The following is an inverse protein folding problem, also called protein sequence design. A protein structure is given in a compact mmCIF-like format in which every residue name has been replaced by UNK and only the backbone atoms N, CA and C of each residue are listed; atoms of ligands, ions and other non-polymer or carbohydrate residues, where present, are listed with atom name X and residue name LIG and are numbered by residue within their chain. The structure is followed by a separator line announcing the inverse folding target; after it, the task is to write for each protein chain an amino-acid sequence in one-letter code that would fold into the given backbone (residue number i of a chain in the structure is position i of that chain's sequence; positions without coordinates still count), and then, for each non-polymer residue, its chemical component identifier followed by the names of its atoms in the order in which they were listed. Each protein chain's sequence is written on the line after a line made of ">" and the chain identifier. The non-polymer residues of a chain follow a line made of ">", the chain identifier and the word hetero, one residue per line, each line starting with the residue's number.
data_IF_756647634158
#
_entry.id   IF_756647634158
#
_cell.length_a   1.000
_cell.length_b   1.000
_cell.length_c   1.000
_cell.angle_alpha   90.00
_cell.angle_beta   90.00
_cell.angle_gamma   90.00
#
_symmetry.space_group_name_H-M   'P 1'
#
loop_
_entity.id
_entity.type
_entity.pdbx_description
1 polymer ?
#
# COMPACT_ATOMS: atom_id res chain seq x y z
N UNK A 1 26.54 -5.44 -19.44
CA UNK A 1 24.66 -5.08 -19.09
C UNK A 1 24.59 -5.02 -18.13
N UNK A 2 23.36 -3.92 -17.66
CA UNK A 2 22.88 -3.67 -16.19
C UNK A 2 21.19 -4.12 -16.45
N UNK A 3 21.38 -4.91 -15.06
CA UNK A 3 19.85 -5.49 -15.25
C UNK A 3 19.06 -5.37 -14.10
N UNK A 4 18.36 -3.90 -14.18
CA UNK A 4 17.15 -3.75 -13.21
C UNK A 4 15.98 -5.00 -13.08
N UNK A 5 15.99 -5.20 -11.67
CA UNK A 5 14.81 -6.41 -11.19
C UNK A 5 14.14 -5.95 -9.76
N UNK A 6 13.14 -5.62 -10.25
CA UNK A 6 11.97 -4.43 -9.68
C UNK A 6 10.36 -5.48 -9.08
N UNK A 7 10.43 -6.33 -8.63
CA UNK A 7 8.86 -7.13 -8.70
C UNK A 7 8.32 -6.55 -7.86
N UNK A 8 6.94 -7.20 -7.33
CA UNK A 8 6.43 -7.18 -6.40
C UNK A 8 6.53 -8.63 -6.05
N UNK A 9 5.96 -8.89 -4.23
CA UNK A 9 5.35 -10.24 -4.07
C UNK A 9 4.70 -11.13 -4.46
N UNK A 10 5.03 -12.10 -4.10
CA UNK A 10 4.03 -13.53 -5.09
C UNK A 10 3.15 -14.14 -3.68
N UNK A 11 2.11 -13.13 -3.68
CA UNK A 11 1.53 -13.65 -2.48
C UNK A 11 1.05 -15.15 -1.99
N UNK A 12 1.31 -15.36 -0.40
CA UNK A 12 1.33 -16.60 -0.45
C UNK A 12 2.15 -17.99 -0.34
N UNK A 13 3.39 -17.06 -1.01
CA UNK A 13 4.88 -17.58 -1.90
C UNK A 13 6.11 -17.02 -1.81
N UNK A 14 6.00 -15.74 -2.06
CA UNK A 14 7.25 -15.43 -1.80
C UNK A 14 7.73 -14.07 -1.27
N UNK A 15 7.90 -13.13 -0.46
CA UNK A 15 8.36 -12.04 -0.73
C UNK A 15 9.02 -11.59 -1.93
N UNK A 16 8.91 -10.17 -2.36
CA UNK A 16 9.35 -9.30 -3.00
C UNK A 16 11.33 -9.69 -3.47
N UNK A 17 11.73 -9.39 -2.00
CA UNK A 17 13.05 -9.87 -1.98
C UNK A 17 13.67 -11.14 -2.47
N UNK A 18 12.87 -12.16 -2.02
CA UNK A 18 12.86 -13.72 -2.64
C UNK A 18 12.78 -13.81 -3.82
N UNK A 19 11.68 -12.83 -4.73
CA UNK A 19 11.32 -13.05 -6.01
C UNK A 19 12.69 -12.56 -6.90
N UNK A 20 12.95 -11.46 -6.87
CA UNK A 20 14.12 -10.50 -7.44
C UNK A 20 15.86 -11.41 -6.81
N UNK A 21 15.96 -12.23 -5.97
CA UNK A 21 17.19 -13.30 -5.84
C UNK A 21 16.88 -14.45 -6.15
N UNK A 22 15.62 -14.94 -6.78
CA UNK A 22 15.81 -16.08 -7.83
C UNK A 22 16.03 -15.52 -9.55
N UNK A 23 15.50 -14.28 -9.86
CA UNK A 23 15.62 -14.02 -11.12
C UNK A 23 16.72 -13.57 -11.34
N UNK A 24 17.65 -12.72 -10.15
CA UNK A 24 19.01 -12.99 -10.63
C UNK A 24 19.50 -14.31 -10.20
N UNK A 25 19.47 -15.46 -9.70
CA UNK A 25 20.27 -16.63 -9.69
C UNK A 25 19.83 -17.22 -11.17
N UNK A 26 18.60 -17.38 -11.79
CA UNK A 26 18.56 -17.71 -12.98
C UNK A 26 19.19 -17.16 -14.37
N UNK A 27 19.20 -15.38 -13.98
CA UNK A 27 19.96 -14.96 -15.29
C UNK A 27 21.30 -15.22 -15.22
N UNK A 28 21.68 -14.96 -13.97
CA UNK A 28 23.81 -15.14 -13.45
C UNK A 28 23.87 -16.47 -13.80
N UNK A 29 23.43 -17.27 -14.12
CA UNK A 29 23.30 -18.62 -14.78
C UNK A 29 23.79 -18.64 -16.68
N UNK A 30 23.40 -17.42 -16.50
CA UNK A 30 23.66 -17.05 -18.16
C UNK A 30 24.41 -15.90 -18.90
N UNK A 31 24.18 -15.01 -17.81
CA UNK A 31 24.67 -13.90 -17.92
C UNK A 31 25.74 -13.79 -16.40
N UNK A 32 26.71 -14.04 -16.41
CA UNK A 32 27.85 -14.03 -14.86
C UNK A 32 28.17 -12.92 -15.16
N UNK A 33 28.64 -12.07 -15.59
CA UNK A 33 29.42 -10.78 -15.77
C UNK A 33 28.47 -9.22 -15.64
N UNK A 34 27.17 -9.79 -16.20
CA UNK A 34 26.07 -8.50 -15.70
C UNK A 34 25.94 -8.28 -14.65
N UNK A 35 25.92 -6.90 -14.65
CA UNK A 35 25.34 -5.97 -13.30
C UNK A 35 24.01 -6.27 -12.93
N UNK A 36 23.68 -6.40 -11.64
CA UNK A 36 22.16 -6.73 -11.53
C UNK A 36 22.06 -6.01 -10.27
N UNK A 37 20.78 -4.98 -10.81
CA UNK A 37 20.00 -4.17 -9.48
C UNK A 37 19.23 -4.82 -8.94
N UNK A 38 18.18 -5.13 -7.39
CA UNK A 38 17.80 -5.69 -7.26
C UNK A 38 16.97 -4.27 -6.24
N UNK A 39 15.93 -4.25 -6.63
CA UNK A 39 14.70 -3.13 -6.08
C UNK A 39 13.22 -3.65 -5.94
N UNK A 40 13.22 -4.57 -4.94
CA UNK A 40 11.60 -5.40 -4.37
C UNK A 40 11.21 -3.78 -4.07
N UNK A 41 9.98 -3.94 -4.72
CA UNK A 41 8.11 -2.90 -4.90
C UNK A 41 7.12 -3.32 -4.76
N UNK A 42 6.37 -2.76 -3.93
CA UNK A 42 4.75 -2.95 -3.76
C UNK A 42 4.40 -1.69 -4.05
N UNK A 43 2.87 -2.08 -4.06
CA UNK A 43 2.00 -0.69 -3.80
C UNK A 43 1.12 -0.09 -3.45
N UNK A 44 1.82 -0.29 -2.09
CA UNK A 44 1.13 0.75 -0.71
C UNK A 44 0.56 -0.41 -0.39
N UNK A 45 0.08 -1.44 -0.65
CA UNK A 45 -0.48 -2.85 0.48
C UNK A 45 0.50 -3.54 0.73
N UNK A 46 0.11 -5.15 1.40
CA UNK A 46 0.85 -6.18 2.46
C UNK A 46 1.95 -6.30 1.77
N UNK A 47 3.24 -5.82 2.59
CA UNK A 47 4.84 -5.96 2.57
C UNK A 47 5.08 -4.72 1.92
N UNK A 48 4.89 -3.79 2.02
CA UNK A 48 5.13 -1.97 1.02
C UNK A 48 6.25 -1.81 2.23
N UNK A 49 6.12 -2.15 3.31
CA UNK A 49 7.18 -2.08 4.63
C UNK A 49 8.55 -2.05 4.16
N UNK A 50 8.31 -3.98 4.42
CA UNK A 50 9.73 -4.62 3.73
C UNK A 50 10.21 -4.30 2.90
N UNK A 51 9.50 -4.34 1.75
CA UNK A 51 9.80 -3.90 0.49
C UNK A 51 10.98 -2.71 0.86
N UNK A 52 10.22 -1.73 1.12
CA UNK A 52 10.98 -0.27 1.43
C UNK A 52 11.83 -0.23 2.74
N UNK A 53 12.04 -0.72 3.32
CA UNK A 53 13.24 -1.04 4.68
C UNK A 53 13.90 -1.74 3.75
N UNK A 54 13.95 -3.31 2.81
CA UNK A 54 14.90 -3.65 2.09
C UNK A 54 15.68 -2.51 1.67
N UNK A 55 14.92 -2.08 0.65
CA UNK A 55 15.41 -1.11 -0.77
C UNK A 55 16.10 -0.07 -0.41
N UNK A 56 15.66 0.50 0.89
CA UNK A 56 16.72 1.47 1.36
C UNK A 56 17.57 1.25 2.68
N UNK A 57 17.94 -0.04 2.80
CA UNK A 57 19.07 -0.65 3.83
C UNK A 57 18.86 -0.23 5.36
N UNK A 58 17.17 -0.03 5.72
CA UNK A 58 16.11 0.07 6.68
C UNK A 58 16.19 -0.41 7.62
N UNK A 59 15.32 -0.19 8.54
CA UNK A 59 15.02 -1.17 9.81
C UNK A 59 13.21 -1.42 10.16
N UNK A 60 13.13 -2.19 10.53
CA UNK A 60 11.44 -2.85 11.37
C UNK A 60 11.92 -1.91 12.58
N UNK A 61 10.86 -1.37 13.08
CA UNK A 61 10.75 -0.62 14.23
C UNK A 61 9.22 -1.20 15.03
N UNK A 62 9.53 -2.10 15.96
CA UNK A 62 8.18 -3.30 16.41
C UNK A 62 7.89 -2.14 17.38
N UNK A 63 6.33 -2.00 18.01
CA UNK A 63 5.90 -0.92 18.92
C UNK A 63 4.32 -1.31 19.32
N UNK A 64 3.68 -1.30 20.90
CA UNK A 64 2.79 -1.86 21.25
C UNK A 64 1.50 -0.67 20.86
N UNK A 65 0.48 -1.16 20.08
CA UNK A 65 -0.86 0.15 19.94
C UNK A 65 -1.77 -1.22 20.02
N UNK A 66 -2.81 0.26 20.21
CA UNK A 66 -4.33 -0.23 20.64
C UNK A 66 -4.97 -0.80 19.17
N UNK A 67 -5.09 -1.71 19.39
CA UNK A 67 -5.79 -2.50 18.06
C UNK A 67 -7.30 -2.12 17.79
N UNK A 68 -7.40 -2.84 16.57
CA UNK A 68 -9.10 -1.97 16.28
C UNK A 68 -10.41 -2.29 16.86
N UNK A 69 -10.10 -3.07 17.90
CA UNK A 69 -10.92 -3.71 18.23
C UNK A 69 -10.81 -3.16 20.15
N UNK A 70 -9.64 -2.25 20.30
CA UNK A 70 -9.32 -1.58 21.55
C UNK A 70 -8.33 -1.99 22.13
N UNK A 71 -8.12 -3.14 22.26
CA UNK A 71 -6.71 -3.79 22.70
C UNK A 71 -5.64 -3.23 22.51
N UNK A 72 -4.46 -3.93 23.29
CA UNK A 72 -3.23 -3.64 23.09
C UNK A 72 -2.68 -4.97 22.02
N UNK A 73 -2.18 -4.46 20.70
CA UNK A 73 -1.58 -5.28 19.93
C UNK A 73 -0.21 -5.33 19.80
N UNK A 74 0.69 -6.09 19.28
CA UNK A 74 1.94 -5.92 18.84
C UNK A 74 1.73 -5.60 17.31
N UNK A 75 2.22 -3.79 16.92
CA UNK A 75 2.42 -3.95 15.52
C UNK A 75 4.10 -2.89 14.98
N UNK A 76 3.75 -2.80 13.72
CA UNK A 76 5.76 -2.05 13.33
C UNK A 76 5.33 -0.58 12.03
N UNK A 77 6.40 -0.52 12.14
CA UNK A 77 6.67 0.00 11.44
C UNK A 77 8.07 0.35 10.22
N UNK A 78 8.12 0.62 9.57
CA UNK A 78 9.78 0.71 8.48
C UNK A 78 10.37 2.35 8.76
N UNK A 79 12.28 1.77 9.01
CA UNK A 79 12.56 3.69 9.05
C UNK A 79 13.33 3.33 7.69
N UNK A 80 13.66 4.36 6.96
CA UNK A 80 14.78 4.57 5.73
C UNK A 80 16.16 4.19 6.41
N UNK A 81 17.11 3.98 5.54
CA UNK A 81 18.49 3.69 6.29
C UNK A 81 19.10 5.37 6.58
N UNK A 82 18.62 6.36 6.12
CA UNK A 82 18.94 7.63 6.56
C UNK A 82 18.24 7.88 7.84
N UNK A 83 17.27 7.39 8.46
CA UNK A 83 15.83 7.77 9.20
C UNK A 83 15.03 8.62 9.16
N UNK A 84 14.87 9.12 7.88
CA UNK A 84 14.24 10.19 7.70
C UNK A 84 12.66 10.09 7.02
N UNK A 85 12.75 9.06 6.65
CA UNK A 85 11.57 8.22 6.17
C UNK A 85 10.93 7.31 6.84
N UNK A 86 9.77 7.43 7.14
CA UNK A 86 9.09 6.51 7.59
C UNK A 86 7.57 5.56 6.72
N UNK A 87 7.66 4.75 6.85
CA UNK A 87 7.34 3.33 6.31
C UNK A 87 6.17 2.79 6.79
N UNK A 88 4.79 3.10 7.02
CA UNK A 88 3.46 2.53 7.43
C UNK A 88 2.60 2.15 6.81
N UNK A 89 1.90 0.54 7.10
CA UNK A 89 1.22 0.13 6.85
C UNK A 89 0.02 0.43 8.21
N UNK A 90 -1.17 0.85 7.81
CA UNK A 90 -2.56 1.43 8.48
C UNK A 90 -2.92 0.09 9.14
N UNK A 91 -2.92 -1.06 8.39
CA UNK A 91 -3.19 -2.45 8.79
C UNK A 91 -2.60 -2.87 9.59
N UNK A 92 -1.32 -2.75 10.09
CA UNK A 92 -0.84 -3.11 11.01
C UNK A 92 -1.07 -3.01 12.28
N UNK A 93 -1.82 -1.76 12.75
CA UNK A 93 -2.75 -1.66 14.00
C UNK A 93 -4.23 -1.56 13.78
N UNK A 94 -4.37 -1.33 12.57
CA UNK A 94 -6.25 -1.07 11.96
C UNK A 94 -6.57 -2.30 11.03
N UNK A 95 -6.23 -3.01 11.21
CA UNK A 95 -6.30 -3.73 9.91
C UNK A 95 -7.57 -5.20 9.94
N UNK A 96 -7.97 -5.42 8.69
CA UNK A 96 -9.03 -6.32 8.67
C UNK A 96 -8.76 -8.13 9.61
N UNK A 97 -7.43 -8.24 9.42
CA UNK A 97 -6.55 -9.48 10.00
C UNK A 97 -6.54 -9.06 11.19
N UNK A 98 -6.76 -8.64 11.53
CA UNK A 98 -6.58 -8.09 13.51
C UNK A 98 -8.04 -8.49 14.39
N UNK A 99 -9.03 -8.59 13.28
CA UNK A 99 -10.38 -8.49 13.71
C UNK A 99 -10.78 -9.88 13.63
N UNK A 100 -11.14 -10.88 14.10
CA UNK A 100 -11.72 -12.27 13.92
C UNK A 100 -12.87 -12.12 13.25
N UNK A 101 -13.23 -13.01 12.23
CA UNK A 101 -14.46 -12.46 11.29
C UNK A 101 -15.58 -12.69 11.99
N UNK A 102 -16.33 -13.39 12.92
CA UNK A 102 -17.44 -13.02 14.50
C UNK A 102 -17.58 -11.78 14.73
N UNK A 103 -16.08 -10.92 14.93
CA UNK A 103 -16.08 -9.81 15.49
C UNK A 103 -16.13 -8.82 14.80
N UNK A 104 -16.12 -8.97 13.78
CA UNK A 104 -16.16 -7.62 12.88
C UNK A 104 -17.26 -6.26 12.71
N UNK A 105 -17.34 -5.18 12.96
CA UNK A 105 -18.20 -4.33 13.24
C UNK A 105 -17.90 -3.05 13.07
N UNK A 106 -17.94 -2.63 12.15
CA UNK A 106 -17.39 -1.04 11.68
C UNK A 106 -17.89 -0.24 12.63
N UNK A 107 -19.01 -0.20 13.17
CA UNK A 107 -19.72 0.49 14.49
C UNK A 107 -18.74 0.69 15.54
N UNK A 108 -17.91 0.10 15.43
CA UNK A 108 -17.31 -0.01 16.97
C UNK A 108 -15.54 -0.18 16.64
N UNK A 109 -14.99 -0.64 15.66
CA UNK A 109 -13.70 -0.64 15.52
C UNK A 109 -12.92 0.65 14.87
N UNK A 110 -11.91 0.90 15.75
CA UNK A 110 -11.06 1.98 15.56
C UNK A 110 -9.85 2.44 14.78
N UNK A 111 -9.42 3.69 14.40
CA UNK A 111 -8.22 3.52 13.89
C UNK A 111 -7.16 3.88 14.32
N UNK A 112 -7.07 4.42 16.17
CA UNK A 112 -6.37 4.43 17.11
C UNK A 112 -4.70 4.56 17.03
N UNK A 113 -5.23 3.20 16.98
CA UNK A 113 -3.17 2.72 16.87
C UNK A 113 -2.82 3.14 15.38
N UNK A 114 -3.33 3.30 14.64
CA UNK A 114 -2.54 4.24 13.24
C UNK A 114 -2.18 5.51 13.58
N UNK A 115 -2.81 6.25 14.64
CA UNK A 115 -2.21 7.76 14.90
C UNK A 115 -0.76 7.07 15.94
N UNK A 116 -1.09 5.98 16.70
CA UNK A 116 -0.24 5.62 17.23
C UNK A 116 1.08 5.38 16.82
N UNK A 117 1.04 4.81 15.43
CA UNK A 117 2.51 4.39 14.54
C UNK A 117 2.96 5.46 14.08
N UNK A 118 1.60 6.97 13.87
CA UNK A 118 2.25 7.87 12.96
C UNK A 118 3.23 8.68 14.52
N UNK A 119 2.42 8.99 15.49
CA UNK A 119 3.36 9.38 16.66
C UNK A 119 4.37 8.74 17.31
N UNK A 120 4.58 7.58 17.06
CA UNK A 120 5.82 6.82 17.30
C UNK A 120 6.88 6.82 15.53
N UNK A 121 6.59 6.84 14.63
CA UNK A 121 7.31 7.33 13.62
C UNK A 121 8.06 9.04 14.27
N UNK A 122 7.18 10.00 14.28
CA UNK A 122 7.64 11.46 14.84
C UNK A 122 8.31 11.41 15.98
N UNK A 123 8.21 10.60 16.50
CA UNK A 123 8.98 10.50 18.27
C UNK A 123 10.81 10.02 17.42
N UNK A 124 10.95 9.11 15.99
CA UNK A 124 12.32 9.14 15.65
C UNK A 124 12.44 10.09 14.96
N UNK A 125 12.17 11.50 14.87
CA UNK A 125 12.16 12.90 14.00
C UNK A 125 11.96 12.24 12.62
N UNK A 126 11.29 11.40 12.05
CA UNK A 126 11.22 11.57 10.62
C UNK A 126 10.68 13.09 10.01
N UNK A 127 10.82 13.27 8.82
CA UNK A 127 10.94 14.83 7.93
C UNK A 127 9.60 13.90 6.87
N UNK A 128 9.55 12.59 6.80
CA UNK A 128 8.58 12.25 5.58
C UNK A 128 8.00 10.67 5.87
N UNK A 129 6.32 10.74 5.87
CA UNK A 129 5.54 9.45 6.26
C UNK A 129 5.11 9.10 4.67
N UNK A 130 5.23 7.77 4.66
CA UNK A 130 4.82 7.07 3.41
C UNK A 130 3.78 6.25 4.21
N UNK A 131 2.58 6.46 4.16
CA UNK A 131 1.17 5.34 4.67
C UNK A 131 0.73 4.65 3.58
N UNK A 132 0.28 3.40 3.57
CA UNK A 132 -0.44 2.25 3.27
C UNK A 132 -1.50 2.22 3.71
N UNK A 133 -3.05 2.77 2.83
CA UNK A 133 -3.85 2.53 3.85
C UNK A 133 -5.07 1.66 3.63
N UNK A 134 -4.29 0.49 2.72
CA UNK A 134 -5.09 -0.75 1.99
C UNK A 134 -5.13 -1.78 3.69
N UNK A 135 -6.66 -2.49 3.26
CA UNK A 135 -6.75 -3.91 4.07
C UNK A 135 -7.15 -3.03 5.52
N UNK A 136 -7.91 -2.44 5.73
CA UNK A 136 -8.47 -1.81 6.98
C UNK A 136 -9.81 -2.12 7.15
N UNK A 137 -9.81 -2.57 8.62
CA UNK A 137 -10.85 -3.04 9.41
C UNK A 137 -11.94 -1.82 10.15
N UNK A 138 -11.79 -0.93 9.68
CA UNK A 138 -12.33 0.65 10.22
C UNK A 138 -13.52 1.04 9.43
N UNK A 139 -13.99 2.18 10.06
CA UNK A 139 -15.14 3.09 9.06
C UNK A 139 -15.64 4.21 10.09
N UNK A 140 -14.41 4.50 10.65
CA UNK A 140 -14.54 5.76 11.69
C UNK A 140 -14.02 6.99 11.41
N UNK A 141 -14.11 7.24 9.42
CA UNK A 141 -13.81 8.38 8.73
C UNK A 141 -11.86 8.91 9.71
N UNK A 142 -11.24 7.83 10.10
CA UNK A 142 -10.12 8.56 10.75
C UNK A 142 -10.05 8.95 11.94
N UNK A 143 -11.12 8.92 12.64
CA UNK A 143 -11.24 9.71 13.49
C UNK A 143 -10.57 9.16 15.09
N UNK A 144 -10.51 7.88 15.42
CA UNK A 144 -9.69 7.26 16.40
C UNK A 144 -8.40 7.81 16.41
N UNK A 145 -7.54 7.86 14.93
CA UNK A 145 -6.34 8.38 14.21
C UNK A 145 -5.66 9.63 14.95
N UNK A 146 -6.71 10.26 14.29
CA UNK A 146 -6.42 11.85 14.75
C UNK A 146 -7.21 11.68 16.16
N UNK A 147 -7.69 11.40 17.37
CA UNK A 147 -7.63 11.17 18.40
C UNK A 147 -6.13 10.92 19.01
N UNK A 148 -5.43 9.90 18.58
CA UNK A 148 -4.29 9.79 19.24
C UNK A 148 -3.23 10.57 18.50
N UNK A 149 -3.77 11.47 17.96
CA UNK A 149 -2.30 12.34 17.19
C UNK A 149 -2.65 13.92 18.22
N UNK A 150 -3.88 13.64 18.49
CA UNK A 150 -3.69 15.01 19.99
C UNK A 150 -5.03 15.99 19.22
N UNK A 151 -5.64 15.13 18.36
CA UNK A 151 -6.88 16.25 18.42
C UNK A 151 -7.99 16.05 19.00
N UNK A 152 -8.68 16.89 19.58
CA UNK A 152 -10.12 16.76 20.24
C UNK A 152 -11.58 16.47 19.58
N UNK A 153 -12.03 15.69 19.92
CA UNK A 153 -13.35 15.25 18.79
C UNK A 153 -14.42 15.52 20.02
N UNK A 154 -15.43 16.28 19.89
CA UNK A 154 -15.57 16.34 21.26
C UNK A 154 -17.25 16.66 20.89
N UNK A 155 -18.57 16.18 21.81
CA UNK A 155 -19.58 16.41 21.85
C UNK A 155 -19.99 17.23 22.59
N UNK A 156 -21.66 17.36 22.37
CA UNK A 156 -22.31 18.84 22.25
C UNK A 156 -22.06 19.15 23.99
N UNK A 157 -21.72 17.97 25.20
CA UNK A 157 -21.56 18.32 26.42
C UNK A 157 -19.70 18.65 26.63
N UNK A 158 -19.13 18.68 25.04
CA UNK A 158 -17.81 18.87 25.67
C UNK A 158 -16.79 17.58 26.03
N UNK A 159 -17.41 16.76 25.72
CA UNK A 159 -16.73 15.31 26.31
C UNK A 159 -15.88 14.93 24.93
N UNK A 160 -14.90 14.07 24.89
CA UNK A 160 -14.09 13.35 23.87
C UNK A 160 -15.38 12.01 23.53
N UNK A 161 -15.47 12.36 21.90
CA UNK A 161 -16.33 11.05 21.55
C UNK A 161 -15.41 10.02 21.44
N UNK A 162 -16.45 8.85 21.85
CA UNK A 162 -15.99 7.28 21.26
C UNK A 162 -14.99 6.57 20.37
N UNK A 163 -15.00 5.37 20.61
CA UNK A 163 -13.97 4.79 19.47
C UNK A 163 -15.32 4.31 18.03
N UNK A 164 -15.12 4.18 17.16
CA UNK A 164 -15.75 3.77 16.24
C UNK A 164 -17.07 4.46 15.35
N UNK A 165 -17.35 4.03 13.98
CA UNK A 165 -17.77 5.14 13.20
C UNK A 165 -19.52 5.47 13.71
N UNK A 166 -19.67 4.32 15.09
CA UNK A 166 -20.91 5.13 15.28
C UNK A 166 -21.00 5.85 16.01
N UNK A 167 -19.86 6.53 16.70
CA UNK A 167 -19.77 7.64 17.84
C UNK A 167 -19.42 8.95 16.91
N UNK A 168 -19.41 8.93 15.84
CA UNK A 168 -19.41 9.88 14.75
C UNK A 168 -20.19 11.18 14.95
N UNK A 169 -21.83 10.41 15.39
CA UNK A 169 -23.21 11.07 15.02
C UNK A 169 -23.01 11.90 16.12
N UNK A 170 -21.93 11.85 17.26
CA UNK A 170 -22.35 12.95 18.78
C UNK A 170 -20.98 13.61 18.36
N UNK A 171 -20.50 14.14 17.38
CA UNK A 171 -19.21 14.58 17.35
C UNK A 171 -20.25 16.22 17.05
N UNK A 172 -19.79 16.85 18.29
CA UNK A 172 -20.32 18.63 18.12
C UNK A 172 -19.29 19.82 17.48
N UNK A 173 -17.42 19.06 17.65
CA UNK A 173 -16.76 20.27 17.38
C UNK A 173 -15.45 19.75 17.32
N UNK A 174 -14.49 20.20 16.90
CA UNK A 174 -13.05 19.40 16.44
C UNK A 174 -12.07 20.65 16.96
N UNK A 175 -11.49 20.43 18.21
CA UNK A 175 -10.57 21.14 18.46
C UNK A 175 -8.98 20.52 18.14
N UNK A 176 -7.73 21.31 17.30
CA UNK A 176 -6.63 21.18 16.66
C UNK A 176 -5.71 21.43 17.89
N UNK A 177 -5.84 22.25 18.57
CA UNK A 177 -5.31 22.69 19.72
C UNK A 177 -4.06 22.27 20.31
N UNK A 178 -4.71 20.60 20.31
CA UNK A 178 -3.14 19.76 21.36
C UNK A 178 -2.86 18.94 19.58
N UNK A 179 -3.07 19.19 18.76
CA UNK A 179 -2.48 18.20 17.21
C UNK A 179 -1.01 18.09 17.63
N UNK A 180 -0.30 17.08 17.58
CA UNK A 180 1.50 17.16 17.43
C UNK A 180 1.72 18.21 16.17
N UNK A 181 2.43 19.17 16.78
CA UNK A 181 2.57 20.25 16.11
C UNK A 181 3.83 19.70 15.13
N UNK A 182 4.36 18.24 14.99
CA UNK A 182 5.64 18.09 14.30
C UNK A 182 4.79 17.60 12.43
N UNK A 183 3.48 17.11 13.04
CA UNK A 183 2.62 17.01 11.51
C UNK A 183 2.59 17.87 10.44
N UNK A 184 2.59 19.24 11.15
CA UNK A 184 2.68 20.57 10.23
C UNK A 184 3.92 20.45 9.47
N UNK A 185 5.55 19.58 10.04
CA UNK A 185 6.59 19.91 9.77
C UNK A 185 7.26 18.58 8.63
N UNK A 186 6.09 17.11 9.29
CA UNK A 186 6.80 16.46 8.30
C UNK A 186 6.00 16.06 6.95
N UNK A 187 6.08 15.61 5.65
CA UNK A 187 5.41 15.34 5.11
C UNK A 187 4.27 14.25 4.85
N UNK A 188 3.28 14.17 4.56
CA UNK A 188 2.74 12.68 4.13
C UNK A 188 2.22 12.62 3.08
N UNK A 189 2.62 11.43 2.41
CA UNK A 189 2.12 10.52 1.00
C UNK A 189 1.38 9.39 1.41
N UNK A 190 0.30 9.18 1.22
CA UNK A 190 -0.90 8.20 1.45
C UNK A 190 -1.01 7.46 -0.11
N UNK A 191 -0.21 5.93 -0.17
CA UNK A 191 -0.42 5.29 -1.01
C UNK A 191 -2.00 4.81 -1.21
N UNK A 192 -2.49 5.19 -1.77
CA UNK A 192 -4.33 5.26 -2.46
C UNK A 192 -4.58 4.98 -3.41
N UNK A 193 -5.07 3.49 -4.05
CA UNK A 193 -5.25 3.98 -5.59
C UNK A 193 -7.07 3.35 -5.75
N UNK A 194 -7.64 4.19 -4.87
CA UNK A 194 -9.25 3.72 -5.05
C UNK A 194 -9.16 5.47 -4.67
N UNK A 195 -10.61 5.80 -6.13
CA UNK A 195 -10.98 7.15 -6.23
C UNK A 195 -12.41 7.32 -5.42
N UNK A 196 -12.87 6.62 -4.45
CA UNK A 196 -14.13 6.63 -4.02
C UNK A 196 -14.09 8.06 -2.61
N UNK A 197 -15.31 8.94 -2.83
CA UNK A 197 -15.44 10.25 -1.97
C UNK A 197 -15.78 9.07 -0.75
N UNK A 198 -16.06 9.90 0.24
CA UNK A 198 -16.36 9.41 1.44
C UNK A 198 -17.61 9.43 1.83
N UNK A 199 -18.74 9.29 1.45
CA UNK A 199 -19.58 9.20 1.05
C UNK A 199 -20.56 9.17 -0.28
N UNK A 200 -21.88 8.63 0.45
CA UNK A 200 -23.15 8.51 -1.28
C UNK A 200 -22.47 6.98 -1.43
N UNK A 201 -23.58 6.73 -2.53
CA UNK A 201 -23.67 5.31 -3.53
C UNK A 201 -21.66 4.69 -3.54
N UNK A 202 -21.13 5.09 -3.89
CA UNK A 202 -19.66 4.73 -4.20
C UNK A 202 -18.41 5.44 -2.53
N UNK A 203 -19.41 5.73 -1.61
CA UNK A 203 -18.71 6.03 -0.68
C UNK A 203 -17.89 4.73 0.37
N UNK A 204 -17.31 5.27 1.25
CA UNK A 204 -16.95 4.77 2.18
C UNK A 204 -17.36 2.97 2.76
N UNK A 205 -18.67 3.81 3.02
CA UNK A 205 -18.96 2.79 3.90
C UNK A 205 -20.08 1.82 2.60
N UNK A 206 -20.86 2.32 2.19
CA UNK A 206 -21.62 1.49 0.43
C UNK A 206 -20.40 0.36 0.14
N UNK A 207 -18.96 1.28 -0.19
CA UNK A 207 -18.30 0.31 -1.36
C UNK A 207 -17.23 -0.74 -0.02
N UNK A 208 -16.84 -0.51 0.65
CA UNK A 208 -16.01 -1.43 1.52
C UNK A 208 -16.21 -1.56 2.98
N UNK A 209 -17.56 -1.60 3.34
CA UNK A 209 -18.70 -2.20 4.65
C UNK A 209 -18.89 -3.02 4.83
N UNK A 210 -19.25 -3.87 3.60
CA UNK A 210 -19.79 -5.30 3.81
C UNK A 210 -18.29 -6.19 4.36
N UNK A 211 -17.21 -5.56 3.56
CA UNK A 211 -16.26 -6.75 4.27
C UNK A 211 -15.66 -6.61 5.62
N UNK A 212 -16.40 -5.32 6.31
CA UNK A 212 -15.96 -5.38 7.90
C UNK A 212 -16.84 -5.54 8.57
N UNK A 213 -18.01 -6.47 8.13
CA UNK A 213 -19.45 -7.17 8.66
C UNK A 213 -20.25 -6.02 8.53
N UNK A 214 -20.25 -4.79 7.91
CA UNK A 214 -21.67 -3.91 8.04
C UNK A 214 -22.66 -4.60 7.29
N UNK A 215 -23.89 -4.69 7.92
CA UNK A 215 -24.97 -4.77 7.21
C UNK A 215 -25.55 -3.55 6.77
N UNK A 216 -26.68 -3.61 5.68
CA UNK A 216 -27.31 -2.46 5.35
C UNK A 216 -27.75 -1.84 5.98
N UNK A 217 -28.49 -2.03 6.88
CA UNK A 217 -28.55 -1.04 8.46
C UNK A 217 -27.57 0.07 8.67
N UNK A 218 -26.66 -0.84 8.52
CA UNK A 218 -25.06 0.06 9.48
C UNK A 218 -24.58 0.66 8.43
N UNK A 219 -24.53 0.72 7.06
CA UNK A 219 -23.61 1.58 6.00
C UNK A 219 -25.14 2.57 5.85
N UNK A 220 -25.89 2.25 6.29
CA UNK A 220 -26.64 3.89 6.04
C UNK A 220 -26.42 4.77 6.97
N UNK A 221 -25.83 4.02 8.60
CA UNK A 221 -25.75 4.75 9.70
C UNK A 221 -24.52 5.31 9.26
N UNK A 222 -23.29 4.57 8.80
CA UNK A 222 -22.21 5.33 8.74
C UNK A 222 -21.95 5.91 8.11
N UNK A 223 -22.85 6.09 6.84
CA UNK A 223 -22.59 7.02 5.78
C UNK A 223 -23.22 8.05 6.08
N UNK A 224 -23.76 8.80 6.89
CA UNK A 224 -24.37 9.46 7.41
C UNK A 224 -23.77 9.89 8.19
N UNK A 225 -23.40 9.13 9.09
CA UNK A 225 -21.96 9.15 10.22
C UNK A 225 -20.69 9.95 9.98
N UNK A 226 -20.48 9.87 8.64
CA UNK A 226 -19.29 9.96 7.92
C UNK A 226 -19.59 11.58 7.21
N UNK A 227 -20.54 11.65 6.42
CA UNK A 227 -21.53 12.78 5.89
C UNK A 227 -21.49 14.21 7.32
N UNK A 228 -22.07 13.84 8.32
CA UNK A 228 -22.01 14.45 9.53
C UNK A 228 -20.36 15.22 10.26
N UNK A 229 -19.44 14.15 10.07
CA UNK A 229 -18.64 14.08 10.63
C UNK A 229 -17.82 15.13 9.30
N UNK A 230 -17.97 14.96 8.00
CA UNK A 230 -17.29 15.96 6.96
C UNK A 230 -18.07 17.39 6.76
N UNK A 231 -19.20 17.38 7.40
CA UNK A 231 -19.50 19.03 7.68
C UNK A 231 -19.01 19.28 8.95
N UNK A 232 -18.39 18.64 9.61
CA UNK A 232 -17.57 19.62 11.13
C UNK A 232 -16.38 19.30 10.84
N UNK A 233 -15.86 19.06 9.67
CA UNK A 233 -14.43 19.24 9.67
C UNK A 233 -14.56 20.59 8.58
N UNK A 234 -15.72 20.49 7.33
CA UNK A 234 -15.43 21.90 6.86
C UNK A 234 -16.02 23.30 7.89
N UNK A 235 -16.81 23.05 8.85
CA UNK A 235 -16.64 24.33 9.78
C UNK A 235 -15.59 24.77 10.39
N UNK A 236 -15.31 23.55 11.26
CA UNK A 236 -14.00 24.03 12.55
C UNK A 236 -12.67 23.87 11.61
N UNK A 237 -11.95 23.30 10.55
CA UNK A 237 -11.12 23.18 9.83
C UNK A 237 -10.69 24.22 8.74
N UNK A 238 -12.03 24.85 7.89
CA UNK A 238 -12.44 25.26 6.99
C UNK A 238 -11.61 24.30 5.63
N UNK A 239 -12.01 22.70 5.55
CA UNK A 239 -11.05 22.13 4.47
C UNK A 239 -12.60 20.90 4.31
N UNK A 240 -12.68 20.76 2.96
CA UNK A 240 -14.17 20.24 2.20
C UNK A 240 -13.47 18.96 1.50
N UNK A 241 -13.28 17.95 2.67
CA UNK A 241 -13.23 16.79 1.78
C UNK A 241 -13.78 15.47 1.56
N UNK A 242 -15.12 15.79 1.55
CA UNK A 242 -16.49 14.73 1.36
C UNK A 242 -16.52 14.31 0.15
N UNK A 243 -16.09 14.96 -0.82
CA UNK A 243 -16.11 14.46 -1.99
C UNK A 243 -14.73 14.42 -2.87
N UNK A 244 -13.39 14.34 -1.96
CA UNK A 244 -12.02 14.46 -3.00
C UNK A 244 -12.00 12.87 -3.34
N UNK A 245 -11.64 12.80 -4.23
CA UNK A 245 -11.28 11.53 -4.55
C UNK A 245 -10.12 10.67 -3.72
N UNK A 246 -10.47 9.29 -3.29
CA UNK A 246 -9.92 8.78 -2.26
C UNK A 246 -9.77 9.08 -0.66
N UNK A 247 -10.56 10.02 -0.35
CA UNK A 247 -11.50 10.45 0.85
C UNK A 247 -12.09 9.27 1.34
N UNK A 248 -12.74 8.41 0.86
CA UNK A 248 -13.25 7.00 1.80
C UNK A 248 -12.52 5.90 1.59
N UNK A 249 -11.66 6.28 1.34
CA UNK A 249 -10.32 4.93 1.45
C UNK A 249 -10.20 4.46 2.93
N UNK A 250 -9.87 3.92 3.45
CA UNK A 250 -9.96 2.88 4.48
C UNK A 250 -10.68 3.31 5.05
N UNK A 251 -12.13 3.25 5.13
CA UNK A 251 -13.64 3.91 6.02
C UNK A 251 -13.41 5.43 6.47
N UNK A 252 -12.53 6.07 5.34
CA UNK A 252 -12.89 8.13 5.43
C UNK A 252 -11.66 8.25 6.32
N UNK A 253 -10.61 7.24 6.27
CA UNK A 253 -9.03 7.29 7.13
C UNK A 253 -8.68 8.59 5.38
N UNK A 254 -8.63 8.30 4.77
CA UNK A 254 -8.19 9.14 3.33
C UNK A 254 -8.92 10.61 4.11
N UNK A 255 -9.99 10.77 4.32
CA UNK A 255 -10.31 12.39 4.57
C UNK A 255 -9.43 12.82 5.68
N UNK A 256 -9.68 12.06 6.68
CA UNK A 256 -8.82 12.32 7.70
C UNK A 256 -7.12 12.59 7.79
N UNK A 257 -6.55 12.19 6.82
CA UNK A 257 -5.34 12.52 6.49
C UNK A 257 -4.89 13.59 5.47
N UNK A 258 -5.88 13.50 4.95
CA UNK A 258 -6.54 14.70 4.40
C UNK A 258 -6.40 16.60 5.00
N UNK A 259 -7.82 16.27 5.70
CA UNK A 259 -7.53 17.03 6.76
C UNK A 259 -6.81 17.75 8.07
N UNK A 260 -6.51 16.67 8.66
CA UNK A 260 -5.44 16.64 9.80
C UNK A 260 -3.76 16.90 9.61
N UNK A 261 -3.83 16.01 8.28
CA UNK A 261 -2.15 15.72 8.11
C UNK A 261 -2.00 16.72 7.01
N UNK A 262 -2.40 16.95 5.88
CA UNK A 262 -2.60 17.93 5.49
C UNK A 262 -1.98 16.72 3.75
N UNK A 263 -1.84 15.70 3.72
CA UNK A 263 -1.63 14.43 3.03
C UNK A 263 -1.79 14.47 1.81
N UNK A 264 -0.34 14.18 0.71
CA UNK A 264 -0.81 14.26 -0.87
C UNK A 264 -1.29 12.48 -0.95
N UNK A 265 -3.19 12.20 -1.41
CA UNK A 265 -3.36 10.83 -1.89
C UNK A 265 -2.60 10.91 -3.31
N UNK A 266 -1.71 9.46 -3.34
CA UNK A 266 -1.45 9.63 -4.99
C UNK A 266 -1.53 7.82 -5.36
N UNK A 267 -1.40 7.11 -6.55
CA UNK A 267 -1.05 5.81 -6.49
C UNK A 267 0.27 5.62 -5.52
N UNK A 268 -0.21 4.38 -5.16
CA UNK A 268 0.91 3.59 -4.04
C UNK A 268 2.71 3.14 -4.78
N UNK A 269 1.77 2.33 -5.92
CA UNK A 269 3.42 2.52 -7.17
C UNK A 269 4.22 3.52 -7.52
N UNK A 270 3.68 4.96 -7.86
CA UNK A 270 4.07 6.17 -7.68
C UNK A 270 5.32 6.54 -6.91
N UNK A 271 4.56 6.79 -5.51
CA UNK A 271 5.51 6.57 -4.17
C UNK A 271 6.50 5.84 -4.20
N UNK A 272 6.22 4.64 -4.19
CA UNK A 272 7.07 3.72 -3.84
C UNK A 272 8.24 3.69 -4.79
N UNK A 273 7.82 3.67 -6.34
CA UNK A 273 8.70 4.16 -7.49
C UNK A 273 9.71 5.38 -7.00
N UNK A 274 9.33 6.27 -6.61
CA UNK A 274 9.85 7.79 -6.59
C UNK A 274 10.96 7.58 -5.17
N UNK A 275 10.18 7.56 -4.46
CA UNK A 275 10.89 7.08 -2.55
C UNK A 275 12.13 6.20 -3.13
N UNK A 276 12.25 4.72 -3.82
CA UNK A 276 13.07 4.07 -4.17
C UNK A 276 14.26 4.73 -5.58
N UNK A 277 13.79 5.71 -5.93
CA UNK A 277 14.96 6.43 -6.99
C UNK A 277 14.97 5.76 -8.45
N UNK A 278 13.74 4.74 -8.13
CA UNK A 278 13.99 4.13 -9.88
C UNK A 278 13.40 4.64 -10.76
N UNK A 279 13.67 5.89 -10.96
CA UNK A 279 13.80 6.72 -12.74
C UNK A 279 15.49 6.77 -12.62
N UNK A 280 16.50 7.04 -11.95
CA UNK A 280 17.73 6.89 -12.05
C UNK A 280 18.29 5.49 -11.63
N UNK A 281 18.15 4.42 -11.35
CA UNK A 281 18.16 3.41 -11.34
C UNK A 281 18.27 2.55 -12.93
N UNK A 282 16.94 2.95 -13.60
CA UNK A 282 16.41 2.19 -15.10
C UNK A 282 17.24 3.14 -16.22
N UNK A 283 17.91 4.82 -15.76
CA UNK A 283 18.35 5.51 -17.22
C UNK A 283 19.34 4.34 -17.69
N UNK A 284 20.21 3.63 -17.19
CA UNK A 284 21.05 3.38 -17.93
C UNK A 284 21.63 1.84 -17.88
N UNK A 285 20.07 0.98 -17.93
CA UNK A 285 19.27 -0.54 -17.68
C UNK A 285 19.58 -0.74 -19.21
N UNK A 286 20.00 -2.04 -19.43
CA UNK A 286 19.51 -2.41 -20.34
C UNK A 286 18.71 -3.57 -20.24
N UNK A 287 18.05 -3.70 -19.45
CA UNK A 287 17.26 -4.43 -19.73
C UNK A 287 16.48 -4.55 -17.97
N UNK A 288 14.90 -4.12 -17.64
CA UNK A 288 13.69 -4.16 -16.48
C UNK A 288 13.32 -5.39 -16.52
N UNK A 289 13.33 -6.36 -15.24
CA UNK A 289 12.47 -7.19 -15.03
C UNK A 289 11.52 -6.83 -13.74
N UNK A 290 10.44 -7.24 -13.99
CA UNK A 290 9.12 -6.85 -13.06
C UNK A 290 8.54 -7.94 -12.99
N UNK A 291 7.50 -8.18 -11.86
CA UNK A 291 6.74 -9.48 -11.36
C UNK A 291 5.49 -9.09 -10.83
N UNK A 292 4.85 -9.83 -10.18
CA UNK A 292 3.70 -9.99 -9.25
C UNK A 292 3.47 -11.49 -9.65
N UNK A 293 2.19 -11.86 -8.29
CA UNK A 293 2.01 -13.59 -8.52
C UNK A 293 1.09 -13.54 -9.68
N UNK A 294 0.36 -12.66 -10.00
CA UNK A 294 -0.75 -12.88 -11.03
C UNK A 294 -0.58 -11.63 -12.28
N UNK A 295 -0.50 -11.36 -13.57
CA UNK A 295 -0.38 -10.40 -14.23
C UNK A 295 -1.93 -11.02 -14.88
N UNK A 296 -3.05 -9.45 -15.35
CA UNK A 296 -3.95 -9.61 -15.74
C UNK A 296 -4.52 -8.71 -16.28
N UNK A 297 -6.01 -7.90 -17.03
CA UNK A 297 -6.34 -6.94 -17.17
C UNK A 297 -6.31 -5.96 -15.84
N UNK A 298 -6.61 -6.44 -14.27
CA UNK A 298 -6.61 -5.68 -13.78
C UNK A 298 -5.14 -5.04 -13.49
N UNK A 299 -4.18 -5.71 -13.54
CA UNK A 299 -2.61 -5.17 -13.63
C UNK A 299 -2.00 -4.03 -13.74
N UNK A 300 -3.18 -3.40 -15.29
CA UNK A 300 -3.13 -1.64 -15.70
C UNK A 300 -3.21 -0.63 -14.97
N UNK A 301 -4.00 -1.29 -13.96
CA UNK A 301 -4.82 -0.06 -12.55
C UNK A 301 -4.06 0.39 -11.71
N UNK A 302 -2.73 0.47 -11.96
CA UNK A 302 -1.94 0.84 -11.08
C UNK A 302 -0.44 0.14 -10.13
N UNK A 303 -0.99 -0.91 -10.73
CA UNK A 303 -0.06 -2.69 -9.92
C UNK A 303 1.39 -2.29 -10.42
N UNK A 304 2.35 -3.01 -9.53
CA UNK A 304 3.88 -2.88 -9.46
C UNK A 304 4.25 -3.14 -11.09
N UNK A 305 3.43 -3.55 -11.57
CA UNK A 305 4.61 -4.49 -13.26
C UNK A 305 4.33 -3.32 -14.12
N UNK A 306 3.16 -2.58 -13.87
CA UNK A 306 2.85 -1.24 -14.75
C UNK A 306 3.48 -0.14 -14.41
N UNK A 307 3.44 -0.07 -13.04
CA UNK A 307 4.15 1.27 -12.69
C UNK A 307 5.87 1.24 -13.09
N UNK A 308 6.06 -0.07 -12.82
CA UNK A 308 7.87 0.08 -12.97
C UNK A 308 7.60 -0.16 -14.62
N UNK A 309 7.22 -0.38 -15.70
CA UNK A 309 7.15 -0.06 -16.61
C UNK A 309 7.15 1.04 -17.39
N UNK A 310 6.08 1.76 -16.63
CA UNK A 310 6.23 3.23 -16.85
C UNK A 310 7.29 4.34 -16.88
N UNK A 311 7.81 4.13 -15.72
CA UNK A 311 9.29 4.43 -15.36
C UNK A 311 10.66 4.15 -16.55
N UNK A 312 10.48 2.56 -16.83
CA UNK A 312 11.27 2.44 -17.81
C UNK A 312 11.28 2.80 -18.84
N UNK A 313 9.73 2.89 -19.68
CA UNK A 313 9.81 3.50 -20.68
C UNK A 313 9.99 4.85 -20.72
N UNK A 314 9.98 5.68 -20.09
CA UNK A 314 10.40 7.34 -20.33
C UNK A 314 12.01 7.13 -20.59
N UNK A 315 12.47 6.17 -20.20
CA UNK A 315 14.35 5.56 -20.66
C UNK A 315 14.34 4.68 -22.26
N UNK A 316 12.87 4.52 -22.99
CA UNK A 316 12.73 3.56 -23.76
C UNK A 316 13.70 2.18 -23.37
N UNK A 317 13.52 1.41 -22.21
CA UNK A 317 13.91 0.33 -22.05
C UNK A 317 12.88 -0.43 -21.76
N UNK A 318 13.60 -2.25 -22.44
CA UNK A 318 12.58 -3.33 -22.59
C UNK A 318 12.22 -3.80 -21.33
N UNK A 319 11.10 -4.23 -21.20
CA UNK A 319 10.41 -4.37 -19.95
C UNK A 319 10.13 -6.17 -20.04
N UNK A 320 10.09 -6.51 -19.22
CA UNK A 320 9.68 -8.14 -19.15
C UNK A 320 9.25 -8.12 -17.83
N UNK A 321 7.55 -8.83 -18.03
CA UNK A 321 7.39 -9.55 -16.65
C UNK A 321 7.22 -10.44 -16.79
N UNK A 322 7.57 -10.90 -15.48
CA UNK A 322 7.41 -12.89 -14.73
C UNK A 322 6.56 -12.51 -13.82
N UNK A 323 5.33 -13.66 -13.59
CA UNK A 323 3.99 -13.59 -12.91
C UNK A 323 3.99 -15.27 -12.57
N UNK A 324 3.34 -15.28 -11.34
CA UNK A 324 3.06 -17.01 -11.16
C UNK A 324 2.12 -17.37 -11.91
N UNK A 325 1.02 -16.76 -12.28
CA UNK A 325 0.11 -17.45 -13.20
C UNK A 325 0.03 -15.63 -14.09
N UNK A 326 -0.50 -16.26 -15.33
CA UNK A 326 -1.20 -15.06 -16.55
C UNK A 326 -2.52 -15.88 -16.91
N UNK A 327 -3.38 -14.85 -17.18
CA UNK A 327 -4.75 -15.06 -17.76
C UNK A 327 -4.91 -15.14 -19.12
N UNK A 328 -6.24 -14.80 -19.96
CA UNK A 328 -6.16 -15.02 -20.83
C UNK A 328 -6.56 -13.87 -21.81
N UNK A 329 -6.78 -13.00 -20.36
CA UNK A 329 -6.99 -11.59 -21.25
C UNK A 329 -5.55 -10.18 -20.93
N UNK A 330 -4.51 -11.37 -20.49
CA UNK A 330 -3.20 -10.65 -19.97
C UNK A 330 -2.68 -9.72 -21.74
N UNK A 331 -3.09 -10.04 -22.42
CA UNK A 331 -2.33 -8.67 -23.95
C UNK A 331 -2.43 -7.33 -23.70
N UNK A 332 -3.60 -6.71 -22.53
CA UNK A 332 -3.67 -5.72 -22.30
C UNK A 332 -2.11 -5.09 -21.72
N UNK A 333 -1.32 -5.49 -21.24
CA UNK A 333 -0.39 -5.34 -20.49
C UNK A 333 0.75 -4.59 -21.42
N UNK A 334 0.55 -5.15 -22.45
CA UNK A 334 1.86 -4.85 -23.74
C UNK A 334 1.38 -3.53 -24.18
N UNK A 335 0.36 -3.23 -24.41
CA UNK A 335 -0.10 -1.76 -24.13
C UNK A 335 0.10 -0.50 -23.59
N UNK A 336 0.56 -1.11 -22.20
CA UNK A 336 0.90 -0.20 -21.08
C UNK A 336 2.23 -0.73 -20.51
N UNK A 337 3.26 -0.80 -21.87
CA UNK A 337 4.71 -1.19 -21.69
C UNK A 337 4.97 -2.11 -20.84
N UNK A 338 5.08 -3.27 -20.74
CA UNK A 338 5.30 -4.75 -20.41
C UNK A 338 5.80 -5.41 -22.20
N UNK A 339 6.69 -5.33 -22.81
CA UNK A 339 7.22 -6.18 -24.57
C UNK A 339 6.79 -7.42 -23.76
N UNK A 340 7.23 -7.96 -22.74
CA UNK A 340 6.59 -9.49 -22.68
C UNK A 340 6.35 -10.08 -21.34
N UNK A 341 5.70 -10.84 -21.10
CA UNK A 341 5.35 -11.20 -20.18
C UNK A 341 5.49 -12.81 -19.98
N UNK A 342 5.83 -13.70 -19.12
CA UNK A 342 5.91 -15.21 -19.02
C UNK A 342 5.07 -15.55 -17.90
N UNK A 343 4.96 -16.80 -17.66
CA UNK A 343 4.58 -17.58 -16.11
C UNK A 343 5.35 -18.21 -15.91
N UNK A 344 5.37 -18.38 -14.65
CA UNK A 344 6.07 -19.37 -13.66
C UNK A 344 5.69 -20.96 -14.27
N UNK A 345 5.07 -20.89 -14.63
CA UNK A 345 4.20 -22.37 -14.17
C UNK A 345 4.49 -23.03 -15.47
N UNK A 346 5.66 -24.35 -15.79
CA UNK A 346 5.76 -24.82 -17.04
C UNK A 346 5.43 -26.07 -17.13
N UNK A 347 4.48 -26.61 -16.32
CA UNK A 347 3.63 -27.71 -16.31
C UNK A 347 2.36 -27.55 -15.17
N UNK A 348 1.59 -28.45 -15.63
CA UNK A 348 0.02 -28.77 -14.66
C UNK A 348 0.43 -28.98 -13.91
N UNK A 349 -0.02 -28.22 -12.64
CA UNK A 349 0.24 -28.57 -11.08
C UNK A 349 -1.20 -28.42 -10.11
N UNK A 350 -1.39 -28.55 -9.01
CA UNK A 350 -2.02 -27.87 -8.51
C UNK A 350 -1.38 -26.78 -7.35
N UNK A 351 -2.43 -25.69 -7.16
CA UNK A 351 -1.77 -24.70 -6.59
C UNK A 351 -1.07 -24.56 -5.18
N UNK A 352 -1.36 -25.56 -4.43
CA UNK A 352 0.19 -26.16 -3.38
C UNK A 352 1.10 -26.43 -3.68
N UNK A 353 1.27 -27.12 -5.78
CA UNK A 353 2.81 -27.53 -5.32
C UNK A 353 2.80 -26.58 -5.97
N UNK A 354 2.55 -25.42 -6.74
CA UNK A 354 3.14 -24.35 -7.46
C UNK A 354 3.19 -23.37 -6.17
N UNK A 355 2.87 -23.10 -5.24
CA UNK A 355 3.30 -21.99 -3.87
C UNK A 355 4.96 -23.09 -3.67
N UNK A 356 4.53 -23.75 -3.26
CA UNK A 356 5.75 -25.19 -2.81
C UNK A 356 6.85 -24.85 -3.23
N UNK A 357 6.92 -24.96 -4.90
CA UNK A 357 7.93 -24.78 -5.85
C UNK A 357 8.22 -23.57 -6.33
N UNK A 358 7.56 -22.65 -5.85
CA UNK A 358 7.44 -21.12 -6.77
C UNK A 358 9.11 -20.62 -6.71
N UNK A 359 10.03 -20.85 -5.46
CA UNK A 359 11.13 -20.03 -5.85
C UNK A 359 12.34 -21.09 -7.25
N UNK A 360 11.82 -22.35 -7.34
CA UNK A 360 12.71 -22.89 -8.65
C UNK A 360 11.97 -22.67 -10.03
N UNK A 361 10.53 -22.26 -9.84
CA UNK A 361 9.94 -21.84 -10.96
C UNK A 361 10.47 -20.60 -11.40
N UNK A 362 10.45 -19.98 -10.40
CA UNK A 362 10.80 -18.31 -10.75
C UNK A 362 12.73 -18.26 -11.14
N UNK A 363 13.20 -18.90 -10.89
CA UNK A 363 14.43 -18.85 -11.19
C UNK A 363 14.57 -20.07 -12.54
N UNK A 364 14.00 -21.12 -13.24
CA UNK A 364 13.47 -21.61 -14.05
C UNK A 364 13.36 -20.88 -15.36
N UNK A 365 12.83 -19.98 -14.80
CA UNK A 365 11.77 -19.26 -16.18
C UNK A 365 12.47 -17.49 -16.59
N UNK A 366 13.16 -17.39 -15.33
CA UNK A 366 14.40 -16.23 -15.40
C UNK A 366 15.34 -16.71 -16.28
N UNK A 367 16.16 -17.96 -15.76
CA UNK A 367 17.18 -19.16 -16.62
C UNK A 367 16.68 -18.90 -18.41
N UNK A 368 15.35 -19.28 -18.69
CA UNK A 368 15.14 -19.75 -19.69
C UNK A 368 14.98 -18.34 -20.87
N UNK A 369 14.73 -16.91 -19.85
CA UNK A 369 14.70 -15.71 -20.94
C UNK A 369 15.61 -15.58 -21.03
N UNK A 370 16.64 -15.52 -19.84
CA UNK A 370 18.29 -14.83 -20.29
C UNK A 370 18.97 -15.57 -21.43
N UNK A 371 18.33 -16.95 -21.10
CA UNK A 371 18.71 -17.98 -22.86
C UNK A 371 18.52 -17.45 -23.58
N UNK A 372 17.53 -17.24 -24.14
CA UNK A 372 16.55 -17.02 -24.99
C UNK A 372 17.01 -15.39 -25.69
N UNK A 373 17.23 -14.43 -24.85
CA UNK A 373 18.11 -13.02 -25.12
C UNK A 373 19.65 -13.31 -25.45
N UNK A 374 20.55 -14.58 -24.57
CA UNK A 374 21.50 -14.72 -25.24
C UNK A 374 21.52 -15.35 -26.63
N UNK A 375 20.51 -16.42 -27.10
CA UNK A 375 20.25 -16.82 -28.26
C UNK A 375 19.77 -15.54 -29.55
N UNK A 376 18.99 -14.78 -29.26
CA UNK A 376 18.99 -13.36 -30.23
C UNK A 376 20.14 -12.45 -30.52
N UNK A 377 21.00 -12.60 -29.76
CA UNK A 377 22.42 -11.48 -29.62
C UNK A 377 23.53 -12.60 -30.63
N UNK A 378 23.23 -13.38 -30.52
CA UNK A 378 24.10 -14.54 -31.77
C UNK A 378 23.30 -14.68 -33.44
N UNK A 379 22.38 -14.25 -33.14
CA UNK A 379 21.62 -14.22 -34.44
C UNK A 379 21.74 -12.84 -35.52
N UNK A 380 22.00 -11.96 -34.75
CA UNK A 380 22.20 -10.63 -35.22
C UNK A 380 23.55 -10.09 -35.76
#
# INVERSE_FOLDING_TARGET
>A
MKIVIAPDSYKESMSAQDVAAQIEKGFRDVFPDACYVKLPVADGGEGTVEAMVAATNGRIVNVKVTGPLGDNIAAFFGLSGDEKTAFIEMAAASGLEQVPAQQRNPLLTTSYGTGELIRCALDHGVEHCIIGIGGSATNDGGAGMVQALGAKLLDASGAQIGFGGGELDKLASIDIGELDARIKKCRFEVACDVTNPLTGEQGASAIFGPQKGATDQMIEQLDNALGHYAEVIRHDLDTDVEQVPGAGAAGGMGAALLAFCGADLRQGIEIVTEALGLDEIVRDASLVITGEGRIDSQTIHGKVPIGVARVAKRYDKPVIGIAGSLTADVGVVHEHGLDAVFSVLYHICSLEEALDNAAENVRMTARNIAATIKLSQGLS
#
